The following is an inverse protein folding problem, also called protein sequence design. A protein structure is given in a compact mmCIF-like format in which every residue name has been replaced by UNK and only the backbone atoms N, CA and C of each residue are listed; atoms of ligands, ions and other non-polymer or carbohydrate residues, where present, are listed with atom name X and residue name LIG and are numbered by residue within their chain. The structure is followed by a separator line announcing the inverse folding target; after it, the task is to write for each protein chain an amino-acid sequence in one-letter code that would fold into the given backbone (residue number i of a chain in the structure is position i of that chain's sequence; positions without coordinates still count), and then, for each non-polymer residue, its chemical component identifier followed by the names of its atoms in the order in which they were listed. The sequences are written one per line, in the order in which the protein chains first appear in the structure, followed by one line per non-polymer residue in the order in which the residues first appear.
data_IF_634618156762
#
_entry.id   IF_634618156762
#
_cell.length_a   1.000
_cell.length_b   1.000
_cell.length_c   1.000
_cell.angle_alpha   90.00
_cell.angle_beta   90.00
_cell.angle_gamma   90.00
#
_symmetry.space_group_name_H-M   'P 1'
#
loop_
_entity.id
_entity.type
_entity.pdbx_description
1 polymer ?
#
# COMPACT_ATOMS: atom_id res chain seq x y z
N UNK A 1 -24.07 -0.44 -9.53
CA UNK A 1 -23.06 -1.19 -8.40
C UNK A 1 -22.13 -0.01 -7.99
N UNK A 2 -21.73 0.65 -7.40
CA UNK A 2 -20.88 1.54 -7.30
C UNK A 2 -19.67 1.56 -7.06
N UNK A 3 -18.45 1.74 -8.02
CA UNK A 3 -17.49 1.40 -8.14
C UNK A 3 -16.17 2.32 -7.31
N UNK A 4 -16.11 2.35 -6.14
CA UNK A 4 -15.21 3.23 -4.88
C UNK A 4 -13.98 2.95 -5.92
N UNK A 5 -13.54 3.90 -6.11
CA UNK A 5 -12.04 3.94 -7.17
C UNK A 5 -11.16 3.42 -5.91
N UNK A 6 -10.06 2.51 -6.05
CA UNK A 6 -9.49 2.35 -5.29
C UNK A 6 -8.71 3.21 -4.83
N UNK A 7 -8.53 3.64 -3.40
CA UNK A 7 -7.40 4.66 -3.60
C UNK A 7 -5.90 3.95 -2.93
N UNK A 8 -5.04 4.74 -4.34
CA UNK A 8 -3.45 4.36 -3.72
C UNK A 8 -2.69 5.60 -3.56
N UNK A 9 -1.82 5.03 -2.71
CA UNK A 9 -0.87 6.26 -2.11
C UNK A 9 0.79 5.45 -2.23
N UNK A 10 1.95 5.91 -2.32
CA UNK A 10 3.15 5.51 -2.26
C UNK A 10 3.90 6.31 -0.96
N UNK A 11 4.46 4.83 -0.32
CA UNK A 11 4.73 5.45 1.30
C UNK A 11 6.28 4.51 1.10
N UNK A 12 7.53 5.00 1.44
CA UNK A 12 8.45 4.26 1.28
C UNK A 12 9.15 3.43 0.14
N UNK A 13 8.14 3.93 -1.03
CA UNK A 13 8.42 3.13 -2.30
C UNK A 13 7.76 1.94 -2.36
N UNK A 14 6.53 1.98 -1.45
CA UNK A 14 5.73 0.60 -1.60
C UNK A 14 3.81 1.47 -1.96
N UNK A 15 3.51 0.91 -2.64
CA UNK A 15 2.22 0.78 -3.11
C UNK A 15 0.92 0.60 -1.80
N UNK A 16 0.24 1.76 -1.29
CA UNK A 16 -0.67 1.77 -0.43
C UNK A 16 -1.95 1.38 -1.21
N UNK A 17 -2.71 0.15 -1.09
CA UNK A 17 -4.61 0.36 -2.04
C UNK A 17 -5.07 0.25 -0.43
N UNK A 18 -5.83 1.41 -1.19
CA UNK A 18 -7.55 1.00 -0.03
C UNK A 18 -8.25 0.04 -0.98
N UNK A 19 -8.83 -1.11 -0.74
CA UNK A 19 -10.02 -2.30 -1.37
C UNK A 19 -11.23 -1.74 -0.97
N UNK A 20 -11.87 -2.59 -0.98
CA UNK A 20 -13.36 -2.55 -0.67
C UNK A 20 -13.24 -2.73 0.86
N UNK A 21 -13.98 -2.03 1.22
CA UNK A 21 -13.71 -2.06 3.16
C UNK A 21 -12.80 -1.05 3.39
N UNK A 22 -12.60 -0.97 4.94
CA UNK A 22 -11.64 0.00 6.17
C UNK A 22 -10.62 -0.98 5.67
N UNK A 23 -9.94 -0.96 4.40
CA UNK A 23 -9.15 -2.26 3.97
C UNK A 23 -7.84 -1.46 2.84
N UNK A 24 -6.34 -1.67 3.91
CA UNK A 24 -5.41 -1.51 3.21
C UNK A 24 -4.61 -2.48 2.22
N UNK A 25 -4.30 -2.20 1.24
CA UNK A 25 -2.88 -3.27 1.31
C UNK A 25 -2.01 -2.90 0.39
N UNK A 26 -0.51 -3.24 1.09
CA UNK A 26 0.71 -2.88 0.66
C UNK A 26 1.13 -3.52 -0.25
N UNK A 27 1.51 -2.89 -1.14
CA UNK A 27 1.86 -3.88 -2.52
C UNK A 27 3.82 -3.09 -3.23
N UNK A 28 4.47 -3.89 -3.65
CA UNK A 28 5.69 -3.90 -3.93
C UNK A 28 5.99 -4.08 -5.17
N UNK A 29 5.17 -2.89 -6.39
CA UNK A 29 5.05 -2.53 -7.43
C UNK A 29 3.77 -3.78 -7.87
N UNK A 30 4.16 -5.02 -8.22
CA UNK A 30 2.92 -6.36 -8.22
C UNK A 30 2.75 -7.48 -7.46
N UNK A 31 3.41 -6.96 -6.27
CA UNK A 31 3.30 -8.10 -5.26
C UNK A 31 2.73 -7.61 -4.12
N UNK A 32 1.59 -8.00 -3.45
CA UNK A 32 1.48 -7.60 -2.35
C UNK A 32 2.57 -8.07 -0.89
N UNK A 33 2.67 -7.22 -0.15
CA UNK A 33 3.44 -7.52 1.13
C UNK A 33 2.37 -6.92 2.23
N UNK A 34 2.51 -8.31 3.26
CA UNK A 34 2.26 -8.32 4.69
C UNK A 34 0.25 -8.61 4.76
N UNK A 35 -0.18 -8.42 5.53
CA UNK A 35 -1.55 -8.79 5.70
C UNK A 35 -2.07 -7.57 5.37
N UNK A 36 -3.76 -7.42 5.04
CA UNK A 36 -4.72 -6.80 4.69
C UNK A 36 -4.43 -5.81 6.35
N UNK A 37 -4.57 -4.51 6.41
CA UNK A 37 -4.37 -3.23 7.47
C UNK A 37 -5.68 -2.74 7.53
N UNK A 38 -6.63 -2.22 8.54
CA UNK A 38 -7.87 -2.02 8.76
C UNK A 38 -7.23 -0.47 8.77
N UNK A 39 -6.52 0.22 8.76
CA UNK A 39 -5.70 1.59 8.45
C UNK A 39 -5.41 2.05 7.49
N UNK A 40 -4.62 3.46 6.97
CA UNK A 40 -3.95 3.60 6.21
C UNK A 40 -2.57 4.04 6.93
N UNK A 41 -2.53 4.00 8.20
CA UNK A 41 -1.71 4.54 9.34
C UNK A 41 -0.56 3.41 9.17
N UNK A 42 -1.67 2.37 9.53
CA UNK A 42 -0.78 0.78 10.01
C UNK A 42 -0.39 0.33 8.64
N UNK A 43 -0.52 0.39 7.33
CA UNK A 43 -0.54 -0.11 6.04
C UNK A 43 0.75 1.20 5.87
N UNK A 44 0.79 2.64 6.17
CA UNK A 44 1.87 3.54 6.10
C UNK A 44 3.43 2.80 7.19
N UNK A 45 2.80 2.88 8.20
CA UNK A 45 3.86 2.32 9.23
C UNK A 45 4.64 1.17 8.33
N UNK A 46 3.63 0.09 8.38
CA UNK A 46 4.76 -1.45 7.88
C UNK A 46 4.89 -0.84 6.61
N UNK A 47 4.80 -0.18 5.38
CA UNK A 47 5.51 0.48 4.33
C UNK A 47 6.82 1.36 4.86
N UNK A 48 6.84 1.99 5.62
CA UNK A 48 8.10 2.36 6.44
C UNK A 48 8.73 2.00 7.25
N UNK A 49 8.53 0.97 7.53
CA UNK A 49 9.55 -0.25 8.66
C UNK A 49 10.06 -1.24 7.38
N UNK A 50 9.86 -1.12 6.44
CA UNK A 50 10.26 -1.81 5.04
C UNK A 50 11.41 -1.05 4.86
N UNK A 51 12.12 -1.86 3.90
CA UNK A 51 13.88 -1.60 3.38
C UNK A 51 13.17 -0.70 2.49
N UNK A 52 13.68 0.87 2.69
CA UNK A 52 13.50 2.12 1.52
C UNK A 52 13.53 1.47 0.07
N UNK A 53 12.81 1.09 -0.67
CA UNK A 53 13.25 0.87 -2.44
C UNK A 53 13.44 2.56 -2.69
N UNK A 54 14.69 2.30 -2.85
CA UNK A 54 15.00 3.15 -3.59
C UNK A 54 14.80 2.68 -4.83
N UNK A 55 13.72 3.17 -5.80
CA UNK A 55 13.33 2.94 -6.78
C UNK A 55 14.56 3.92 -8.00
N UNK A 56 16.00 2.95 -8.48
CA UNK A 56 16.30 3.62 -9.63
C UNK A 56 15.68 3.23 -10.79
N UNK A 57 15.10 3.82 -10.75
CA UNK A 57 14.16 4.05 -12.34
C UNK A 57 15.36 4.36 -13.32
N UNK A 58 16.18 3.73 -13.74
CA UNK A 58 17.50 3.81 -14.62
C UNK A 58 16.79 4.03 -15.75
#
# INVERSE_FOLDING_TARGET
MGWKTPRIEYVNGYKIVEVEGPTFKVYDGDRQLGDDFPYPGEAAAYATSLPKRDHPRS
#
